data_IF_817252297243
#
_entry.id   IF_817252297243
#
_cell.length_a   1.000
_cell.length_b   1.000
_cell.length_c   1.000
_cell.angle_alpha   90.00
_cell.angle_beta   90.00
_cell.angle_gamma   90.00
#
_symmetry.space_group_name_H-M   'P 1'
#
loop_
_entity.id
_entity.type
_entity.pdbx_description
1 polymer ?
#
# COMPACT_ATOMS: atom_id res chain seq x y z
N UNK A 1 1.84 27.69 -67.72
CA UNK A 1 2.25 25.82 -67.26
C UNK A 1 2.44 25.85 -66.31
N UNK A 2 1.54 24.63 -65.51
CA UNK A 2 1.87 24.16 -64.64
C UNK A 2 2.08 24.94 -62.76
N UNK A 3 1.24 24.30 -61.96
CA UNK A 3 1.71 22.98 -61.32
C UNK A 3 -0.07 23.43 -60.23
N UNK A 4 -0.64 22.82 -59.77
CA UNK A 4 -1.92 22.56 -58.60
C UNK A 4 -1.28 22.78 -57.51
N UNK A 5 -1.49 23.24 -56.66
CA UNK A 5 -1.52 22.82 -54.49
C UNK A 5 -2.91 23.18 -53.80
N UNK A 6 -3.60 22.56 -53.76
CA UNK A 6 -5.15 22.77 -53.21
C UNK A 6 -4.17 22.86 -51.62
N UNK A 7 -4.71 24.03 -50.77
CA UNK A 7 -4.10 24.52 -49.82
C UNK A 7 -5.30 23.34 -48.87
N UNK A 8 -4.74 22.27 -48.15
CA UNK A 8 -5.80 21.51 -47.54
C UNK A 8 -5.41 22.61 -46.32
N UNK A 9 -6.26 22.98 -45.62
CA UNK A 9 -6.42 23.25 -43.38
C UNK A 9 -6.51 22.11 -43.27
N UNK A 10 -5.07 21.24 -42.84
CA UNK A 10 -5.28 20.68 -41.71
C UNK A 10 -5.65 21.24 -39.85
N UNK A 11 -6.65 20.86 -39.68
CA UNK A 11 -6.86 21.20 -38.74
C UNK A 11 -6.26 20.19 -37.77
N UNK A 12 -5.22 20.49 -37.37
CA UNK A 12 -4.13 19.84 -35.98
C UNK A 12 -5.02 20.20 -35.06
N UNK A 13 -6.02 19.41 -34.79
CA UNK A 13 -6.29 19.53 -33.30
C UNK A 13 -5.36 18.44 -32.24
N UNK A 14 -4.49 19.50 -31.44
CA UNK A 14 -4.01 19.60 -30.30
C UNK A 14 -4.78 18.30 -29.43
N UNK A 15 -3.92 17.03 -29.53
CA UNK A 15 -4.51 16.03 -28.39
C UNK A 15 -3.64 16.51 -27.09
N UNK A 16 -4.45 16.89 -26.37
CA UNK A 16 -4.15 17.57 -25.02
C UNK A 16 -4.56 16.13 -23.89
N UNK A 17 -2.63 15.51 -23.76
CA UNK A 17 -2.86 14.48 -22.97
C UNK A 17 -3.42 14.83 -21.55
N UNK A 18 -4.40 14.65 -21.34
CA UNK A 18 -4.64 14.78 -20.13
C UNK A 18 -3.63 14.13 -19.15
N UNK A 19 -3.03 14.85 -18.50
CA UNK A 19 -2.00 13.47 -17.19
C UNK A 19 -3.19 13.42 -16.43
N UNK A 20 -3.57 12.07 -16.13
CA UNK A 20 -4.10 11.39 -15.54
C UNK A 20 -3.68 11.97 -14.05
N UNK A 21 -4.18 12.58 -12.89
CA UNK A 21 -3.63 12.64 -12.03
C UNK A 21 -3.10 11.16 -11.27
N UNK A 22 -1.78 10.88 -10.56
CA UNK A 22 -1.48 9.56 -10.75
C UNK A 22 -2.11 8.93 -9.57
N UNK A 23 -2.71 7.65 -10.63
CA UNK A 23 -3.76 6.84 -9.92
C UNK A 23 -2.84 6.78 -8.59
N UNK A 24 -3.22 6.76 -6.90
CA UNK A 24 -2.88 6.67 -5.84
C UNK A 24 -2.61 5.39 -6.07
N UNK A 25 -1.98 4.17 -5.28
CA UNK A 25 -1.54 3.12 -5.76
C UNK A 25 -1.92 2.90 -4.11
N UNK A 26 -3.16 2.06 -3.64
CA UNK A 26 -2.99 1.91 -2.01
C UNK A 26 -1.95 1.30 -1.83
N UNK A 27 -1.53 1.66 -0.08
CA UNK A 27 -0.49 1.33 0.34
C UNK A 27 -0.14 -0.26 0.54
N UNK A 28 0.78 -0.68 -0.18
CA UNK A 28 1.45 -2.13 -0.01
C UNK A 28 2.25 -2.30 1.10
N UNK A 29 1.34 -2.74 2.09
CA UNK A 29 2.40 -3.69 3.51
C UNK A 29 3.65 -4.29 3.47
N UNK A 30 4.48 -3.66 3.88
CA UNK A 30 5.83 -4.83 3.77
C UNK A 30 7.31 -4.24 4.54
N UNK A 31 8.47 -5.06 4.96
CA UNK A 31 9.23 -5.19 5.93
C UNK A 31 9.28 -3.80 6.89
N UNK A 32 9.48 -4.04 8.31
CA UNK A 32 9.27 -3.03 9.21
C UNK A 32 8.03 -2.06 9.54
N UNK A 33 6.67 -2.35 8.89
CA UNK A 33 5.76 -1.85 9.09
C UNK A 33 5.38 -2.41 10.18
N UNK A 34 4.76 -2.13 10.95
CA UNK A 34 4.05 -2.41 12.20
C UNK A 34 2.54 -2.42 12.06
N UNK A 35 2.00 -2.96 11.68
CA UNK A 35 0.15 -3.71 11.84
C UNK A 35 0.09 -4.24 13.50
N UNK A 36 -1.79 -2.98 13.34
CA UNK A 36 -2.63 -3.13 15.13
C UNK A 36 -3.39 -3.60 14.19
N UNK A 37 -3.97 -5.26 14.28
CA UNK A 37 -4.62 -6.10 14.32
C UNK A 37 -5.90 -5.90 15.57
N UNK A 38 -7.01 -5.62 15.41
CA UNK A 38 -8.32 -6.17 16.59
C UNK A 38 -9.04 -6.79 15.78
N UNK A 39 -9.66 -7.70 17.02
CA UNK A 39 -10.94 -8.45 16.67
C UNK A 39 -11.58 -8.29 17.53
N UNK A 40 -12.81 -7.57 17.33
CA UNK A 40 -13.89 -7.34 18.33
C UNK A 40 -14.28 -8.73 19.24
N UNK A 41 -14.10 -8.55 20.26
CA UNK A 41 -15.08 -9.10 21.33
C UNK A 41 -13.65 -10.34 21.49
N UNK A 42 -12.41 -10.13 21.18
CA UNK A 42 -11.55 -11.06 21.19
C UNK A 42 -10.21 -10.29 21.48
N UNK A 43 -10.00 -10.37 22.87
CA UNK A 43 -8.81 -9.63 23.52
C UNK A 43 -7.41 -10.96 22.86
N UNK A 44 -7.75 -11.77 23.48
CA UNK A 44 -6.20 -12.65 23.14
C UNK A 44 -6.29 -12.51 21.32
N UNK A 45 -6.90 -12.02 21.15
CA UNK A 45 -6.45 -12.24 18.97
C UNK A 45 -5.87 -10.66 19.18
N UNK A 46 -6.44 -9.47 19.70
CA UNK A 46 -6.23 -8.12 19.64
C UNK A 46 -4.71 -8.03 19.68
N UNK A 47 -3.83 -7.67 18.33
CA UNK A 47 -2.08 -7.65 18.57
C UNK A 47 -1.66 -6.54 17.50
N UNK A 48 -0.70 -6.26 17.53
CA UNK A 48 0.75 -4.97 17.44
C UNK A 48 1.36 -5.63 17.39
N UNK A 49 1.94 -5.89 15.61
CA UNK A 49 3.01 -7.00 15.05
C UNK A 49 3.68 -6.22 14.30
N UNK A 50 5.11 -6.20 14.34
CA UNK A 50 5.92 -5.54 12.84
C UNK A 50 6.35 -7.16 12.10
N UNK A 51 5.69 -6.17 10.83
CA UNK A 51 6.12 -7.38 9.54
C UNK A 51 7.70 -7.75 9.33
N UNK A 52 7.72 -8.76 9.25
CA UNK A 52 9.25 -9.41 9.46
C UNK A 52 10.07 -9.32 8.15
N UNK A 53 11.18 -9.47 7.83
CA UNK A 53 12.19 -9.00 6.72
C UNK A 53 11.74 -9.69 5.27
N UNK A 54 10.95 -10.95 5.90
CA UNK A 54 9.89 -12.05 4.40
C UNK A 54 8.91 -11.56 4.11
N UNK A 55 8.47 -10.01 4.99
CA UNK A 55 6.98 -9.81 5.11
C UNK A 55 5.85 -10.89 5.51
N UNK A 56 6.50 -11.55 6.71
CA UNK A 56 5.20 -12.39 7.30
C UNK A 56 4.99 -11.48 8.78
N UNK A 57 4.16 -11.78 9.61
CA UNK A 57 3.87 -11.56 10.81
C UNK A 57 3.73 -12.82 11.64
N UNK A 58 3.63 -13.31 12.80
CA UNK A 58 3.05 -14.42 14.17
C UNK A 58 2.14 -13.61 14.48
N UNK A 59 1.27 -14.47 14.28
CA UNK A 59 -0.44 -14.19 14.41
C UNK A 59 -1.30 -14.78 15.67
N UNK A 60 -1.99 -14.80 16.49
CA UNK A 60 -2.22 -16.01 17.44
C UNK A 60 -3.07 -17.08 16.25
N UNK A 61 -3.37 -18.40 16.91
CA UNK A 61 -3.65 -19.48 16.79
C UNK A 61 -3.36 -19.48 15.17
N UNK A 62 -3.18 -18.30 14.51
CA UNK A 62 -2.72 -18.58 12.72
C UNK A 62 -1.46 -18.92 12.07
N UNK A 63 -0.52 -18.73 13.40
CA UNK A 63 1.06 -18.91 13.47
C UNK A 63 1.50 -17.50 12.30
N UNK A 64 2.30 -17.69 11.25
CA UNK A 64 2.82 -16.95 10.42
C UNK A 64 2.24 -16.79 8.97
N UNK A 65 1.81 -15.52 8.79
CA UNK A 65 0.87 -15.10 8.01
C UNK A 65 1.84 -13.88 7.17
N UNK A 66 1.65 -14.35 5.76
CA UNK A 66 2.06 -13.84 4.70
C UNK A 66 1.01 -12.42 4.22
N UNK A 67 1.35 -11.11 4.72
CA UNK A 67 0.99 -9.85 4.60
C UNK A 67 1.49 -8.62 3.67
N UNK A 68 3.26 -8.85 3.61
CA UNK A 68 4.11 -7.99 2.62
C UNK A 68 3.66 -8.19 1.51
N UNK A 69 3.09 -7.34 0.43
CA UNK A 69 3.05 -6.68 -0.51
C UNK A 69 1.62 -6.74 -0.52
N UNK A 70 0.75 -6.63 0.26
CA UNK A 70 -1.04 -6.95 0.58
C UNK A 70 -1.37 -5.43 0.61
N UNK A 71 -2.59 -4.47 0.48
CA UNK A 71 -3.19 -3.84 1.22
C UNK A 71 -3.82 -4.28 2.19
N UNK A 72 -4.30 -3.12 3.16
CA UNK A 72 -4.99 -3.27 4.58
C UNK A 72 -5.97 -4.11 4.41
N UNK A 73 -6.74 -4.23 3.64
CA UNK A 73 -8.31 -4.28 3.08
C UNK A 73 -7.83 -6.29 2.93
N UNK A 74 -7.03 -6.31 2.23
CA UNK A 74 -6.38 -7.82 1.45
C UNK A 74 -6.22 -8.38 2.74
N UNK A 75 -5.68 -8.01 3.30
CA UNK A 75 -4.66 -8.56 5.05
C UNK A 75 -6.14 -8.42 5.67
N UNK A 76 -7.31 -8.20 6.14
CA UNK A 76 -8.39 -7.83 6.79
C UNK A 76 -9.35 -8.96 6.38
N UNK A 77 -9.67 -8.94 5.13
CA UNK A 77 -10.31 -10.16 3.97
C UNK A 77 -9.70 -11.69 4.42
N UNK A 78 -8.14 -11.57 4.29
CA UNK A 78 -7.58 -12.78 4.93
C UNK A 78 -7.16 -13.54 5.97
N UNK A 79 -7.05 -12.49 7.39
CA UNK A 79 -7.28 -12.52 8.49
C UNK A 79 -8.81 -13.07 8.86
N UNK A 80 -10.11 -13.01 8.52
CA UNK A 80 -11.33 -12.71 8.65
C UNK A 80 -11.57 -14.03 8.28
N UNK A 81 -11.24 -14.46 6.99
CA UNK A 81 -11.47 -16.17 6.22
C UNK A 81 -11.16 -17.22 6.99
N UNK A 82 -9.21 -17.24 7.61
CA UNK A 82 -8.80 -17.82 8.77
C UNK A 82 -9.14 -17.75 9.40
N UNK A 83 -9.70 -16.87 10.38
CA UNK A 83 -10.29 -17.01 11.81
C UNK A 83 -11.86 -17.56 11.58
N UNK A 84 -12.60 -17.40 10.76
CA UNK A 84 -13.93 -17.54 10.53
C UNK A 84 -13.70 -19.60 10.06
N UNK A 85 -12.76 -19.77 9.67
CA UNK A 85 -12.60 -21.51 9.42
C UNK A 85 -12.80 -22.08 10.71
N UNK A 86 -12.26 -21.97 11.30
CA UNK A 86 -11.57 -23.03 12.67
C UNK A 86 -12.12 -22.46 13.92
N UNK A 87 -11.98 -21.31 14.38
CA UNK A 87 -11.62 -20.37 15.68
C UNK A 87 -12.41 -20.00 15.95
N UNK A 88 -12.82 -18.55 15.39
CA UNK A 88 -14.22 -17.81 15.82
C UNK A 88 -14.92 -17.81 14.64
N UNK A 89 -15.98 -17.85 15.57
CA UNK A 89 -17.54 -17.69 14.88
C UNK A 89 -18.05 -15.76 14.69
N UNK A 90 -17.88 -16.28 13.21
CA UNK A 90 -17.88 -14.10 12.33
C UNK A 90 -16.96 -13.70 13.17
N UNK A 91 -15.57 -13.57 13.07
CA UNK A 91 -15.03 -12.37 12.87
C UNK A 91 -15.16 -10.93 12.44
N UNK A 92 -15.23 -10.32 13.25
CA UNK A 92 -14.97 -8.77 12.90
C UNK A 92 -13.57 -8.44 13.17
N UNK A 93 -12.59 -7.90 12.09
CA UNK A 93 -11.79 -7.73 12.50
C UNK A 93 -11.44 -6.54 11.38
N UNK A 94 -10.55 -5.59 12.24
CA UNK A 94 -10.00 -4.04 11.83
C UNK A 94 -8.54 -4.30 11.85
N UNK A 95 -7.88 -3.98 11.22
CA UNK A 95 -6.76 -3.82 10.54
C UNK A 95 -6.06 -2.55 10.32
N UNK A 96 -5.00 -1.94 10.97
CA UNK A 96 -4.84 -0.67 10.68
C UNK A 96 -3.02 -0.37 10.72
N UNK A 97 -2.49 0.60 9.89
CA UNK A 97 -0.81 0.78 10.39
C UNK A 97 -0.49 1.62 11.26
N UNK A 98 -0.10 0.89 12.44
CA UNK A 98 0.39 1.48 13.84
C UNK A 98 1.55 2.33 13.45
N UNK A 99 2.45 1.85 12.54
CA UNK A 99 3.58 2.81 12.32
C UNK A 99 3.90 2.48 10.75
N UNK A 100 4.37 2.94 9.87
CA UNK A 100 4.65 2.83 8.91
C UNK A 100 6.72 2.41 8.53
N UNK A 101 6.98 1.95 7.63
CA UNK A 101 8.88 2.00 7.68
C UNK A 101 9.19 3.02 7.31
N UNK A 102 10.46 3.14 7.62
CA UNK A 102 11.07 4.41 7.20
C UNK A 102 11.89 3.79 5.91
N UNK A 103 12.04 4.69 5.07
CA UNK A 103 13.22 5.40 3.75
C UNK A 103 14.23 6.14 4.42
N UNK A 104 15.69 5.46 4.17
CA UNK A 104 16.39 6.13 4.36
C UNK A 104 16.88 6.86 3.41
N UNK A 105 17.20 8.41 3.45
CA UNK A 105 17.98 9.39 2.13
C UNK A 105 19.58 9.75 2.70
N UNK A 106 20.25 9.28 1.75
CA UNK A 106 21.63 9.71 2.64
C UNK A 106 22.42 10.41 1.23
N UNK A 107 23.74 10.77 1.06
CA UNK A 107 24.55 12.09 -0.34
C UNK A 107 24.68 12.86 0.48
N UNK A 108 24.72 13.64 -0.40
CA UNK A 108 25.09 15.16 -0.49
C UNK A 108 23.93 16.08 -0.15
N UNK A 109 22.65 15.18 1.17
CA UNK A 109 21.78 16.41 1.47
C UNK A 109 21.69 17.23 2.92
N UNK A 110 21.31 17.83 3.09
CA UNK A 110 21.25 18.81 3.72
C UNK A 110 21.19 18.03 5.34
N UNK A 111 20.57 17.59 5.38
CA UNK A 111 19.93 16.38 6.60
C UNK A 111 19.78 14.80 5.90
N UNK A 112 20.83 13.90 6.11
CA UNK A 112 20.70 12.91 6.01
C UNK A 112 20.13 12.10 7.36
N UNK A 113 19.05 10.93 6.68
CA UNK A 113 18.42 9.94 7.88
C UNK A 113 17.51 9.11 7.51
N UNK A 114 16.56 8.82 8.40
CA UNK A 114 15.22 8.19 8.17
C UNK A 114 14.61 8.92 8.65
N UNK A 115 13.53 8.64 7.36
CA UNK A 115 12.36 9.12 7.20
C UNK A 115 10.97 8.41 7.14
N UNK A 116 9.68 8.08 7.68
CA UNK A 116 8.71 7.64 7.84
C UNK A 116 8.05 7.61 6.38
N UNK A 117 7.50 6.75 5.87
CA UNK A 117 6.42 6.69 4.97
C UNK A 117 5.14 7.79 5.21
N UNK A 118 4.91 8.72 4.74
CA UNK A 118 3.78 9.50 4.61
C UNK A 118 3.47 9.66 2.71
N UNK A 119 1.88 9.22 2.77
CA UNK A 119 1.25 9.64 1.68
C UNK A 119 1.57 10.74 1.19
N UNK A 120 2.24 10.28 -0.67
CA UNK A 120 2.52 11.84 -1.29
C UNK A 120 3.98 12.44 -1.00
N UNK A 121 4.58 11.48 0.05
CA UNK A 121 6.13 11.43 -0.12
C UNK A 121 6.78 10.97 -1.35
N UNK A 122 7.30 12.38 -1.80
CA UNK A 122 8.01 12.20 -3.16
C UNK A 122 9.46 12.97 -2.99
N UNK A 123 10.96 12.61 -3.87
CA UNK A 123 11.78 13.42 -4.44
C UNK A 123 11.51 14.19 -5.47
N UNK A 124 11.98 15.55 -4.57
CA UNK A 124 11.81 16.67 -5.77
C UNK A 124 13.03 17.51 -5.25
#
# INVERSE_FOLDING_TARGET
>A
MLIHVVLALLVTAGVAVAEMPGSHEAYRVGPNDVLRIIVFGEDDLTVERKVEGDGKIEYPLLGTIRVGGRTIEEIQALLTAQLAADYVQRPQVSVSIARHRNFYVGGEVKTPGGYAYEEGLSVQ
#
